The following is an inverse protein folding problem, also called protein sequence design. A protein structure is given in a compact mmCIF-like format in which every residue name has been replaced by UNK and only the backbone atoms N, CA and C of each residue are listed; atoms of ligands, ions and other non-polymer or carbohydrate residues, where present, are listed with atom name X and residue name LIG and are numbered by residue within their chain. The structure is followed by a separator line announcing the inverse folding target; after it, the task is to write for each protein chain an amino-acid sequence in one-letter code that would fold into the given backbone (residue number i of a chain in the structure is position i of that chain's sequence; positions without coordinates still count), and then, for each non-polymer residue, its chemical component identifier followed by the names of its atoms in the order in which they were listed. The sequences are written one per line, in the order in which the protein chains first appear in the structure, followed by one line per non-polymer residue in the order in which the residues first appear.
data_IF_446704637194
#
_entry.id   IF_446704637194
#
_cell.length_a   1.000
_cell.length_b   1.000
_cell.length_c   1.000
_cell.angle_alpha   90.00
_cell.angle_beta   90.00
_cell.angle_gamma   90.00
#
_symmetry.space_group_name_H-M   'P 1'
#
loop_
_entity.id
_entity.type
_entity.pdbx_description
1 polymer ?
#
# COMPACT_ATOMS: atom_id res chain seq x y z
N UNK A 1 16.29 28.25 43.39
CA UNK A 1 15.11 28.34 42.82
C UNK A 1 15.65 28.05 41.50
N UNK A 2 16.67 29.06 40.62
CA UNK A 2 16.52 28.69 38.71
C UNK A 2 17.23 27.30 39.05
N UNK A 3 18.25 26.94 39.71
CA UNK A 3 18.93 25.26 39.81
C UNK A 3 18.15 24.63 40.23
N UNK A 4 16.60 24.75 40.76
CA UNK A 4 15.77 23.20 41.47
C UNK A 4 14.98 22.94 39.83
N UNK A 5 14.72 24.24 39.01
CA UNK A 5 13.83 24.84 37.97
C UNK A 5 15.29 23.91 37.01
N UNK A 6 16.12 24.38 36.66
CA UNK A 6 17.08 24.02 35.55
C UNK A 6 17.20 22.22 35.78
N UNK A 7 17.02 21.94 37.31
CA UNK A 7 17.15 20.15 37.55
C UNK A 7 15.97 19.13 36.50
N UNK A 8 14.84 20.11 37.58
CA UNK A 8 13.41 19.57 36.96
C UNK A 8 13.01 19.56 34.98
N UNK A 9 13.52 20.89 34.67
CA UNK A 9 13.69 20.93 33.34
C UNK A 9 15.11 19.54 32.75
N UNK A 10 15.86 19.15 32.73
CA UNK A 10 16.78 18.63 32.46
C UNK A 10 16.16 16.97 33.08
N UNK A 11 15.65 16.94 34.25
CA UNK A 11 14.82 15.59 34.33
C UNK A 11 13.72 15.38 33.40
N UNK A 12 13.22 16.52 32.87
CA UNK A 12 11.32 16.21 31.79
C UNK A 12 12.20 15.78 30.59
N UNK A 13 13.19 16.68 30.07
CA UNK A 13 13.59 16.57 28.89
C UNK A 13 14.52 15.15 28.83
N UNK A 14 15.33 14.62 29.67
CA UNK A 14 15.75 13.15 29.17
C UNK A 14 15.00 12.01 29.77
N UNK A 15 13.64 12.28 30.23
CA UNK A 15 12.34 11.02 30.27
C UNK A 15 11.65 11.53 28.88
N UNK A 16 11.03 12.70 28.39
CA UNK A 16 10.75 12.64 27.34
C UNK A 16 11.14 12.05 26.26
N UNK A 17 12.84 12.12 26.37
CA UNK A 17 13.68 11.73 25.12
C UNK A 17 13.31 10.19 25.52
N UNK A 18 13.60 9.40 26.54
CA UNK A 18 13.39 8.61 26.40
C UNK A 18 12.26 7.49 26.15
N UNK A 19 11.40 8.08 26.54
CA UNK A 19 10.02 7.75 26.18
C UNK A 19 9.83 7.67 24.28
N UNK A 20 10.13 8.67 23.85
CA UNK A 20 10.05 8.71 22.62
C UNK A 20 10.77 7.74 21.72
N UNK A 21 12.43 7.76 22.24
CA UNK A 21 13.32 6.70 21.83
C UNK A 21 12.48 5.13 22.21
N UNK A 22 11.93 4.46 22.58
CA UNK A 22 11.26 3.48 23.42
C UNK A 22 9.65 3.76 22.26
N UNK A 23 9.41 4.75 21.79
CA UNK A 23 7.88 4.59 21.08
C UNK A 23 8.92 4.24 19.13
N UNK A 24 9.89 4.63 18.82
CA UNK A 24 10.13 4.43 17.93
C UNK A 24 10.80 3.08 17.21
N UNK A 25 11.41 2.19 18.06
CA UNK A 25 11.40 0.85 17.80
C UNK A 25 10.15 -0.23 17.53
N UNK A 26 8.95 0.27 17.76
CA UNK A 26 7.77 -0.72 16.88
C UNK A 26 7.87 0.18 15.31
N UNK A 27 7.94 1.35 14.77
CA UNK A 27 8.22 1.34 13.66
C UNK A 27 8.29 0.48 12.29
N UNK A 28 8.08 -0.65 12.07
CA UNK A 28 8.45 -1.38 11.23
C UNK A 28 6.86 -1.55 10.98
N UNK A 29 5.93 -0.79 10.00
CA UNK A 29 4.80 -1.05 9.08
C UNK A 29 5.47 -1.97 7.65
N UNK A 30 5.18 -2.95 8.00
CA UNK A 30 5.73 -4.29 6.90
C UNK A 30 4.86 -3.90 5.12
N UNK A 31 4.71 -2.74 5.29
CA UNK A 31 3.54 -2.11 3.83
C UNK A 31 5.83 -1.83 2.89
N UNK A 32 5.63 -2.78 2.10
CA UNK A 32 6.34 -2.51 1.15
C UNK A 32 6.23 -2.68 -0.27
N UNK A 33 6.10 -1.06 -0.92
CA UNK A 33 5.44 -1.05 -2.74
C UNK A 33 6.95 -1.61 -3.02
N UNK A 34 6.82 -3.55 -3.32
CA UNK A 34 7.68 -4.41 -4.25
C UNK A 34 7.95 -3.66 -5.81
N UNK A 35 7.43 -2.92 -6.39
CA UNK A 35 7.15 -2.09 -7.69
C UNK A 35 8.12 -0.68 -7.56
N UNK A 36 8.17 -0.47 -6.45
CA UNK A 36 8.97 0.45 -6.56
C UNK A 36 10.34 0.71 -6.17
N UNK A 37 10.32 -0.34 -5.02
CA UNK A 37 11.91 -1.20 -5.00
C UNK A 37 12.68 -1.22 -6.53
N UNK A 38 11.58 -2.57 -7.10
CA UNK A 38 12.75 -2.69 -8.71
C UNK A 38 12.76 -1.21 -9.33
N UNK A 39 11.98 -0.39 -9.41
CA UNK A 39 12.46 1.27 -10.01
C UNK A 39 13.97 1.61 -9.29
N UNK A 40 13.77 1.61 -8.51
CA UNK A 40 15.25 2.26 -6.99
C UNK A 40 16.19 1.24 -7.67
N UNK A 41 15.90 -0.20 -8.23
CA UNK A 41 16.90 -1.27 -8.59
C UNK A 41 17.20 -1.24 -10.14
N UNK A 42 16.70 -0.13 -10.66
CA UNK A 42 17.16 -0.04 -12.19
C UNK A 42 18.48 0.38 -12.66
N UNK A 43 19.24 0.13 -13.29
CA UNK A 43 20.59 0.72 -13.71
C UNK A 43 20.43 2.38 -13.92
N UNK A 44 20.94 2.78 -13.02
CA UNK A 44 21.29 4.64 -14.33
C UNK A 44 21.62 4.70 -15.80
N UNK A 45 21.79 3.58 -16.19
CA UNK A 45 21.84 3.76 -17.86
C UNK A 45 20.33 3.23 -18.17
N UNK A 46 19.50 2.72 -17.58
CA UNK A 46 18.40 2.00 -18.39
C UNK A 46 17.39 3.13 -19.38
N UNK A 47 16.84 2.68 -20.09
CA UNK A 47 16.38 3.62 -21.24
C UNK A 47 15.04 4.16 -20.14
N UNK A 48 14.60 5.63 -20.45
CA UNK A 48 13.50 6.36 -19.35
C UNK A 48 12.57 5.90 -19.68
N UNK A 49 12.46 5.19 -21.07
CA UNK A 49 10.60 4.16 -20.97
C UNK A 49 10.37 3.54 -19.96
N UNK A 50 11.66 2.50 -20.04
CA UNK A 50 11.73 1.58 -18.53
C UNK A 50 11.41 1.85 -17.50
N UNK A 51 12.10 3.16 -17.33
CA UNK A 51 12.15 3.97 -15.47
C UNK A 51 10.50 3.93 -15.76
N UNK A 52 10.04 4.94 -16.81
CA UNK A 52 8.72 5.24 -16.79
C UNK A 52 7.61 4.07 -16.39
N UNK A 53 7.73 3.19 -17.26
CA UNK A 53 6.91 2.14 -17.53
C UNK A 53 6.95 0.91 -15.96
N UNK A 54 8.52 0.97 -15.23
CA UNK A 54 7.83 0.80 -14.06
C UNK A 54 7.77 1.49 -12.63
N UNK A 55 7.97 3.06 -12.95
CA UNK A 55 7.44 4.24 -12.24
C UNK A 55 5.67 3.79 -12.41
N UNK A 56 5.26 3.64 -13.45
CA UNK A 56 3.87 3.20 -13.78
C UNK A 56 3.25 1.91 -13.09
N UNK A 57 4.09 0.68 -12.97
CA UNK A 57 3.54 -0.31 -12.12
C UNK A 57 3.84 0.15 -10.39
N UNK A 58 4.84 0.61 -10.45
CA UNK A 58 5.06 1.54 -8.76
C UNK A 58 3.26 2.06 -8.11
N UNK A 59 2.88 3.02 -9.50
CA UNK A 59 1.50 3.62 -9.43
C UNK A 59 0.54 2.91 -9.22
N UNK A 60 0.65 1.77 -9.81
CA UNK A 60 -0.62 0.96 -10.02
C UNK A 60 -0.69 0.59 -8.79
N UNK A 61 0.10 -0.44 -8.08
CA UNK A 61 0.23 -1.25 -6.97
C UNK A 61 0.13 -0.22 -5.80
N UNK A 62 0.64 1.15 -5.86
CA UNK A 62 0.07 2.38 -4.83
C UNK A 62 -1.59 2.40 -4.58
N UNK A 63 -2.07 2.25 -5.86
CA UNK A 63 -3.29 2.90 -5.99
C UNK A 63 -4.35 1.75 -5.27
N UNK A 64 -3.62 0.84 -5.59
CA UNK A 64 -4.50 -0.66 -5.05
C UNK A 64 -4.14 -0.95 -3.74
N UNK A 65 -2.76 -0.36 -2.66
CA UNK A 65 -2.85 -0.54 -1.61
C UNK A 65 -3.53 0.74 -0.83
N UNK A 66 -3.27 1.74 -1.15
CA UNK A 66 -4.23 2.65 -1.07
C UNK A 66 -5.36 2.86 -0.60
N UNK A 67 -6.34 2.58 -1.65
CA UNK A 67 -7.34 1.99 -1.40
C UNK A 67 -7.81 0.99 -0.88
N UNK A 68 -7.45 -0.10 -0.11
CA UNK A 68 -7.57 -1.25 0.26
C UNK A 68 -7.39 -0.68 2.20
N UNK A 69 -6.41 0.09 2.12
CA UNK A 69 -5.88 0.82 3.44
C UNK A 69 -7.16 1.77 3.92
N UNK A 70 -7.61 2.55 2.89
CA UNK A 70 -8.86 3.46 3.22
C UNK A 70 -9.91 2.91 3.13
N UNK A 71 -10.27 1.29 2.57
CA UNK A 71 -11.45 0.40 3.01
C UNK A 71 -11.44 -0.31 4.28
N UNK A 72 -10.25 -0.98 4.88
CA UNK A 72 -9.92 -0.90 6.34
C UNK A 72 -9.83 0.12 7.27
N UNK A 73 -9.73 1.21 6.98
CA UNK A 73 -9.84 2.31 7.85
C UNK A 73 -11.06 2.60 8.50
N UNK A 74 -12.17 2.44 7.25
CA UNK A 74 -13.59 2.61 6.94
C UNK A 74 -14.55 1.71 8.11
N UNK A 75 -13.69 0.96 7.75
CA UNK A 75 -14.46 -0.55 8.15
C UNK A 75 -14.17 -0.49 9.92
N UNK A 76 -13.00 -0.45 10.27
CA UNK A 76 -12.21 -0.34 11.54
C UNK A 76 -12.54 0.86 12.56
N UNK A 77 -12.87 1.94 11.90
CA UNK A 77 -13.00 3.72 12.73
C UNK A 77 -14.54 2.92 13.66
N UNK A 78 -15.63 2.28 13.31
CA UNK A 78 -16.15 2.12 14.01
C UNK A 78 -15.95 0.89 15.54
N UNK A 79 -15.61 -0.22 14.93
CA UNK A 79 -14.73 -1.11 15.92
C UNK A 79 -14.06 -0.70 17.21
N UNK A 80 -13.14 0.51 16.33
CA UNK A 80 -12.49 1.13 17.85
C UNK A 80 -12.71 1.79 18.61
N UNK A 81 -13.77 3.01 17.96
CA UNK A 81 -14.96 3.74 19.20
C UNK A 81 -15.36 3.07 20.12
N UNK A 82 -16.11 1.67 19.79
CA UNK A 82 -16.17 0.39 20.22
C UNK A 82 -15.51 -0.28 21.65
N UNK A 83 -14.31 0.52 21.20
CA UNK A 83 -12.85 -0.10 22.01
C UNK A 83 -12.77 -2.47 21.50
N UNK A 84 -13.59 -2.32 20.39
CA UNK A 84 -13.29 -3.83 20.30
C UNK A 84 -12.05 -3.89 19.60
N UNK A 85 -11.39 -2.61 19.16
CA UNK A 85 -9.44 -3.03 18.40
C UNK A 85 -9.18 -2.44 19.02
N UNK A 86 -7.56 -2.60 19.07
CA UNK A 86 -6.18 -2.76 19.65
C UNK A 86 -5.88 -1.03 19.29
N UNK A 87 -5.54 -0.08 20.06
CA UNK A 87 -4.79 1.11 19.70
C UNK A 87 -3.94 0.76 18.66
N UNK A 88 -2.34 -0.05 19.31
CA UNK A 88 -1.91 -0.48 18.48
C UNK A 88 -2.33 -1.01 16.79
N UNK A 89 -2.78 -1.28 16.79
CA UNK A 89 -3.83 -2.23 15.29
C UNK A 89 -4.28 -0.62 14.72
N UNK A 90 -4.77 -0.14 15.25
CA UNK A 90 -5.39 1.42 14.80
C UNK A 90 -4.58 2.56 14.37
N UNK A 91 -3.57 2.24 15.29
CA UNK A 91 -2.07 3.31 14.92
C UNK A 91 -1.66 2.83 13.95
N UNK A 92 -1.14 1.48 13.72
CA UNK A 92 -0.46 0.51 12.82
C UNK A 92 -1.17 1.16 11.33
N UNK A 93 -2.62 1.00 11.54
CA UNK A 93 -3.00 1.10 10.05
C UNK A 93 -3.00 3.29 9.39
N UNK A 94 -3.05 4.10 10.55
CA UNK A 94 -2.60 5.27 10.37
C UNK A 94 -1.56 5.54 9.76
N UNK A 95 -0.49 4.86 10.40
CA UNK A 95 0.88 5.08 10.14
C UNK A 95 0.96 4.07 8.64
N UNK A 96 0.48 2.80 8.30
CA UNK A 96 0.84 2.64 7.33
C UNK A 96 -0.10 3.24 6.17
N UNK A 97 -0.96 4.43 6.35
CA UNK A 97 -1.52 5.38 5.59
C UNK A 97 -0.48 6.62 5.35
N UNK A 98 0.06 7.36 6.25
CA UNK A 98 0.93 7.92 6.10
C UNK A 98 2.55 7.45 5.35
N UNK A 99 2.47 6.55 5.48
CA UNK A 99 3.90 5.65 4.85
C UNK A 99 3.37 5.99 3.00
N UNK A 100 2.18 5.46 3.24
CA UNK A 100 1.63 5.46 1.81
C UNK A 100 1.68 6.87 1.08
N UNK A 101 1.24 7.77 1.81
CA UNK A 101 1.11 9.32 1.22
C UNK A 101 3.35 10.18 0.92
N UNK A 102 3.47 9.49 1.91
CA UNK A 102 5.02 9.51 1.39
C UNK A 102 5.62 9.05 0.16
N UNK A 103 5.11 7.65 0.33
CA UNK A 103 5.08 7.07 -1.31
C UNK A 103 4.43 7.72 -2.60
N UNK A 104 3.71 8.28 -2.01
CA UNK A 104 2.88 8.89 -3.18
C UNK A 104 3.87 10.17 -4.09
N UNK A 105 3.97 11.16 -3.06
CA UNK A 105 5.20 12.36 -3.04
C UNK A 105 6.50 11.58 -3.48
N UNK A 106 6.76 10.33 -3.06
CA UNK A 106 7.87 9.38 -3.83
C UNK A 106 8.26 9.89 -5.45
N UNK A 107 6.73 8.81 -5.66
CA UNK A 107 6.57 8.78 -7.04
C UNK A 107 6.41 10.05 -8.37
N UNK A 108 5.75 10.91 -7.33
CA UNK A 108 4.91 12.09 -8.08
C UNK A 108 6.63 13.08 -8.46
N UNK A 109 7.62 13.02 -7.57
CA UNK A 109 8.58 13.56 -7.54
C UNK A 109 9.42 12.83 -8.49
N UNK A 110 9.55 11.51 -8.23
CA UNK A 110 10.07 10.92 -9.87
C UNK A 110 9.57 11.14 -11.40
N UNK A 111 8.56 11.35 -11.22
CA UNK A 111 7.55 11.35 -12.37
C UNK A 111 7.93 12.53 -12.96
N UNK A 112 7.91 13.95 -12.31
CA UNK A 112 8.32 14.61 -12.95
C UNK A 112 10.03 15.17 -13.15
N UNK A 113 10.79 14.05 -12.85
CA UNK A 113 12.38 14.32 -13.40
C UNK A 113 12.69 13.33 -14.32
N UNK A 114 11.45 12.33 -14.47
CA UNK A 114 11.62 11.75 -15.74
C UNK A 114 10.83 12.72 -17.36
N UNK A 115 9.77 12.96 -16.96
CA UNK A 115 8.70 14.05 -17.54
C UNK A 115 8.39 15.09 -16.91
N UNK A 116 8.51 16.29 -16.90
CA UNK A 116 7.60 17.47 -16.74
C UNK A 116 6.32 17.66 -16.87
N UNK A 117 5.89 17.20 -15.91
CA UNK A 117 3.53 17.70 -16.07
C UNK A 117 3.61 16.47 -16.00
N UNK A 118 3.87 14.93 -15.78
CA UNK A 118 3.51 13.52 -15.97
C UNK A 118 3.13 13.32 -14.81
N UNK A 119 2.95 14.19 -13.25
CA UNK A 119 2.64 14.13 -12.03
C UNK A 119 1.09 13.27 -12.43
N UNK A 120 0.19 14.11 -13.01
CA UNK A 120 -1.27 13.41 -12.67
C UNK A 120 -1.51 12.66 -14.01
N UNK A 121 -0.97 12.80 -15.20
CA UNK A 121 -0.97 11.96 -16.25
C UNK A 121 -0.45 10.37 -16.13
N UNK A 122 0.67 10.27 -14.77
CA UNK A 122 0.78 8.62 -14.41
C UNK A 122 -0.30 8.12 -13.52
N UNK A 123 -1.02 9.05 -12.82
CA UNK A 123 -1.80 8.20 -12.19
C UNK A 123 -2.61 7.89 -12.53
N UNK A 124 -3.71 8.93 -13.63
CA UNK A 124 -4.68 8.79 -14.95
C UNK A 124 -4.23 7.24 -15.41
N UNK A 125 -3.42 6.89 -16.23
CA UNK A 125 -2.81 6.00 -16.72
C UNK A 125 -2.89 4.92 -15.27
N UNK A 126 -2.01 4.79 -14.46
CA UNK A 126 -2.33 3.74 -13.81
C UNK A 126 -3.34 3.50 -13.50
N UNK A 127 -4.53 4.31 -13.41
CA UNK A 127 -6.11 4.39 -12.88
C UNK A 127 -6.49 3.30 -13.78
N UNK A 128 -6.26 3.34 -15.19
CA UNK A 128 -6.62 3.32 -16.42
C UNK A 128 -5.83 1.55 -17.06
N UNK A 129 -4.59 1.33 -15.95
CA UNK A 129 -4.06 -0.17 -16.36
C UNK A 129 -4.66 -1.08 -15.18
N UNK A 130 -4.87 -0.46 -13.95
CA UNK A 130 -5.95 -0.90 -12.82
C UNK A 130 -6.82 -1.58 -13.27
N UNK A 131 -7.93 -0.66 -13.91
CA UNK A 131 -8.94 -1.16 -14.62
C UNK A 131 -9.30 -2.24 -15.18
N UNK A 132 -7.96 -2.13 -16.31
CA UNK A 132 -8.06 -3.45 -17.17
C UNK A 132 -7.79 -4.62 -16.45
N UNK A 133 -7.06 -4.51 -15.21
CA UNK A 133 -6.40 -6.19 -14.62
C UNK A 133 -7.56 -6.05 -14.68
N UNK A 134 -8.60 -5.63 -13.81
CA UNK A 134 -9.87 -5.84 -12.79
C UNK A 134 -10.62 -7.14 -13.76
N UNK A 135 -10.84 -6.13 -14.86
CA UNK A 135 -11.58 -6.64 -16.02
C UNK A 135 -11.16 -7.97 -17.07
N UNK A 136 -9.74 -7.98 -17.02
CA UNK A 136 -9.48 -9.05 -17.59
C UNK A 136 -9.25 -10.76 -16.35
N UNK A 137 -9.44 -10.47 -15.13
CA UNK A 137 -10.14 -10.75 -14.28
C UNK A 137 -11.09 -11.94 -14.04
N UNK A 138 -11.75 -10.88 -14.17
CA UNK A 138 -13.18 -10.94 -14.46
C UNK A 138 -13.77 -12.30 -15.50
N UNK A 139 -13.00 -12.06 -16.88
CA UNK A 139 -13.29 -12.97 -17.73
C UNK A 139 -12.49 -14.35 -17.56
N UNK A 140 -11.29 -14.50 -16.52
CA UNK A 140 -10.72 -15.65 -16.41
C UNK A 140 -11.48 -16.45 -15.84
N UNK A 141 -12.31 -15.75 -14.52
CA UNK A 141 -12.77 -16.51 -13.66
C UNK A 141 -14.44 -17.05 -14.68
N UNK A 142 -15.03 -16.31 -15.57
CA UNK A 142 -16.20 -16.77 -16.14
C UNK A 142 -15.86 -17.63 -16.98
N UNK A 143 -14.92 -17.70 -17.70
CA UNK A 143 -13.64 -19.29 -18.22
C UNK A 143 -13.60 -20.47 -17.43
N UNK A 144 -13.52 -19.90 -16.09
CA UNK A 144 -12.98 -21.18 -15.56
C UNK A 144 -14.04 -21.41 -14.82
N UNK A 145 -15.18 -20.97 -14.34
CA UNK A 145 -16.54 -20.97 -13.80
C UNK A 145 -17.24 -22.08 -15.07
N UNK A 146 -17.08 -21.82 -16.21
CA UNK A 146 -17.50 -22.63 -17.35
C UNK A 146 -17.21 -24.00 -17.71
N UNK A 147 -15.70 -23.83 -17.65
CA UNK A 147 -15.28 -25.09 -17.69
C UNK A 147 -15.49 -26.14 -16.59
N UNK A 148 -15.43 -25.81 -14.82
CA UNK A 148 -15.80 -26.48 -14.02
C UNK A 148 -17.08 -26.92 -14.24
N UNK A 149 -18.58 -26.29 -15.15
CA UNK A 149 -19.44 -26.37 -14.83
C UNK A 149 -19.87 -27.96 -16.44
N UNK A 150 -18.86 -27.55 -17.14
CA UNK A 150 -18.61 -28.79 -18.15
C UNK A 150 -18.28 -29.64 -17.72
N UNK A 151 -17.50 -29.67 -16.49
CA UNK A 151 -16.44 -31.07 -16.36
C UNK A 151 -17.67 -31.59 -15.63
N UNK A 152 -18.26 -30.84 -14.43
CA UNK A 152 -19.27 -31.05 -13.75
C UNK A 152 -20.42 -32.32 -14.11
N UNK A 153 -21.03 -31.52 -14.97
CA UNK A 153 -21.96 -32.06 -16.06
C UNK A 153 -21.50 -33.12 -16.77
N UNK A 154 -20.01 -33.60 -17.70
CA UNK A 154 -19.40 -34.92 -18.04
C UNK A 154 -19.65 -35.78 -17.10
N UNK A 155 -19.81 -35.17 -15.67
CA UNK A 155 -19.16 -36.59 -14.49
C UNK A 155 -20.46 -36.83 -14.28
N UNK A 156 -20.95 -36.05 -14.14
CA UNK A 156 -22.41 -36.65 -13.59
C UNK A 156 -23.16 -37.50 -15.38
N UNK A 157 -23.17 -37.06 -16.44
CA UNK A 157 -23.45 -38.24 -17.40
C UNK A 157 -22.77 -39.21 -17.05
N UNK A 158 -21.27 -39.32 -16.94
CA UNK A 158 -20.93 -41.25 -16.39
C UNK A 158 -21.31 -41.86 -15.22
N UNK A 159 -21.62 -40.53 -13.95
CA UNK A 159 -22.13 -41.49 -12.86
C UNK A 159 -23.77 -41.68 -13.33
N UNK A 160 -24.38 -41.44 -14.12
CA UNK A 160 -25.56 -41.93 -14.81
C UNK A 160 -26.14 -43.08 -15.30
N UNK A 161 -24.78 -42.94 -16.23
CA UNK A 161 -24.79 -44.15 -17.23
C UNK A 161 -24.33 -45.44 -16.46
N UNK A 162 -23.80 -45.70 -15.02
CA UNK A 162 -23.27 -47.00 -14.17
C UNK A 162 -24.91 -47.14 -13.34
#
# INVERSE_FOLDING_TARGET
MLLVLALTISILIVTVSYLNKLSKKKDTSNHVNEELTKYFMLSPNSPPQVAYKQLLSAASSYLSSSEEIERQIVNILPLYKDRLVSDEYYENLNNISKELELEKMVIESESEILKKGSKEQLFQEARKNKSKIVSMKIYEDQYFNHKREVLENELKKKLINV
#
